data_IF_562653027866
#
_entry.id   IF_562653027866
#
_cell.length_a   1.000
_cell.length_b   1.000
_cell.length_c   1.000
_cell.angle_alpha   90.00
_cell.angle_beta   90.00
_cell.angle_gamma   90.00
#
_symmetry.space_group_name_H-M   'P 1'
#
loop_
_entity.id
_entity.type
_entity.pdbx_description
1 polymer ?
#
# COMPACT_ATOMS: atom_id res chain seq x y z
N UNK A 1 -8.75 -0.15 -26.51
CA UNK A 1 -9.00 0.92 -25.67
C UNK A 1 -7.91 2.44 -26.23
N UNK A 2 -8.62 3.22 -25.53
CA UNK A 2 -7.31 4.46 -25.52
C UNK A 2 -6.56 4.45 -25.10
N UNK A 3 -5.32 4.50 -24.81
CA UNK A 3 -4.28 4.48 -24.37
C UNK A 3 -4.12 5.40 -23.00
N UNK A 4 -3.97 5.39 -22.10
CA UNK A 4 -4.02 5.54 -20.65
C UNK A 4 -2.62 6.74 -20.84
N UNK A 5 -2.92 7.87 -20.30
CA UNK A 5 -1.60 8.78 -19.74
C UNK A 5 -1.14 8.25 -19.28
N UNK A 6 0.47 7.72 -19.44
CA UNK A 6 1.40 7.06 -19.09
C UNK A 6 2.57 8.23 -18.61
N UNK A 7 2.92 8.44 -17.51
CA UNK A 7 4.15 9.32 -17.55
C UNK A 7 5.18 8.22 -16.31
N UNK A 8 6.22 7.81 -17.21
CA UNK A 8 7.56 7.16 -16.52
C UNK A 8 8.70 8.53 -15.82
N UNK A 9 8.92 7.92 -14.58
CA UNK A 9 10.41 8.79 -14.27
C UNK A 9 11.15 7.50 -13.79
N UNK A 10 12.10 7.93 -14.46
CA UNK A 10 13.42 7.27 -13.54
C UNK A 10 13.82 7.99 -12.54
N UNK A 11 13.96 7.25 -11.56
CA UNK A 11 14.57 7.47 -10.15
C UNK A 11 15.66 6.66 -9.89
N UNK A 12 16.89 7.75 -9.15
CA UNK A 12 18.14 7.61 -9.01
C UNK A 12 17.69 7.04 -7.55
N UNK A 13 17.76 5.92 -7.14
CA UNK A 13 17.61 6.05 -5.68
C UNK A 13 18.76 6.13 -4.48
N UNK A 14 19.16 6.45 -3.59
CA UNK A 14 20.04 6.25 -2.88
C UNK A 14 20.46 4.55 -1.99
N UNK A 15 21.52 4.65 -1.94
CA UNK A 15 21.93 2.81 -1.51
C UNK A 15 21.18 3.08 0.31
N UNK A 16 20.93 1.92 0.83
CA UNK A 16 19.83 1.60 1.16
C UNK A 16 20.77 2.32 2.83
N UNK A 17 21.69 2.10 3.12
CA UNK A 17 22.48 2.52 4.17
C UNK A 17 22.62 4.03 4.36
N UNK A 18 22.74 5.14 3.39
CA UNK A 18 21.98 6.33 3.45
C UNK A 18 20.82 6.09 3.70
N UNK A 19 20.01 5.78 3.83
CA UNK A 19 18.57 5.37 4.47
C UNK A 19 19.05 5.72 5.78
N UNK A 20 19.65 4.69 6.43
CA UNK A 20 19.50 4.44 7.77
C UNK A 20 19.38 5.16 9.03
N UNK A 21 20.40 6.31 8.89
CA UNK A 21 20.90 7.28 9.86
C UNK A 21 19.47 8.92 9.83
N UNK A 22 19.18 8.89 8.44
CA UNK A 22 18.20 10.13 8.45
C UNK A 22 16.63 9.51 9.14
N UNK A 23 16.55 8.03 8.56
CA UNK A 23 15.17 7.51 9.02
C UNK A 23 15.08 7.58 10.33
N UNK A 24 16.44 7.08 10.87
CA UNK A 24 16.80 7.03 11.85
C UNK A 24 16.06 8.10 13.27
N UNK A 25 16.99 9.40 13.20
CA UNK A 25 17.51 10.68 13.24
C UNK A 25 15.74 11.25 13.56
N UNK A 26 14.82 10.53 12.68
CA UNK A 26 13.63 11.35 12.30
C UNK A 26 12.39 10.84 13.56
N UNK A 27 12.67 9.09 13.43
CA UNK A 27 11.25 8.35 14.42
C UNK A 27 12.28 8.82 15.27
N UNK A 28 12.84 9.01 16.11
CA UNK A 28 13.85 9.00 17.28
C UNK A 28 13.17 10.65 18.27
N UNK A 29 12.73 11.07 17.10
CA UNK A 29 11.94 12.49 17.58
C UNK A 29 10.23 11.88 17.77
N UNK A 30 9.67 11.30 17.93
CA UNK A 30 8.69 10.50 17.70
C UNK A 30 8.32 9.20 18.22
N UNK A 31 8.83 8.59 18.12
CA UNK A 31 8.65 7.49 18.96
C UNK A 31 9.97 6.63 20.07
N UNK A 32 9.19 6.52 21.41
CA UNK A 32 10.32 6.10 22.96
C UNK A 32 11.59 5.65 22.44
N UNK A 33 11.39 4.40 21.69
CA UNK A 33 12.57 2.92 20.74
C UNK A 33 12.30 3.05 19.81
N UNK A 34 13.57 2.94 18.82
CA UNK A 34 13.60 3.16 17.56
C UNK A 34 14.83 2.03 17.07
N UNK A 35 14.41 1.38 16.06
CA UNK A 35 16.02 0.61 15.17
C UNK A 35 15.79 1.29 13.80
N UNK A 36 16.93 0.91 13.21
CA UNK A 36 16.88 1.03 11.71
C UNK A 36 17.68 0.62 11.46
N UNK A 37 18.19 -0.58 10.51
CA UNK A 37 18.93 -1.89 9.90
C UNK A 37 19.03 -2.06 8.57
N UNK A 38 20.06 -2.29 8.17
CA UNK A 38 20.03 -3.10 6.90
C UNK A 38 20.09 -4.56 7.26
N UNK A 39 19.14 -5.28 6.97
CA UNK A 39 18.91 -6.72 7.55
C UNK A 39 18.98 -7.50 5.54
N UNK A 40 19.17 -8.69 5.95
CA UNK A 40 18.27 -9.95 4.98
C UNK A 40 16.99 -10.57 5.00
N UNK A 41 16.22 -9.63 3.95
CA UNK A 41 14.96 -10.14 3.92
C UNK A 41 14.45 -11.38 4.35
N UNK A 42 13.41 -11.51 5.54
CA UNK A 42 12.71 -12.68 5.91
C UNK A 42 11.81 -13.47 5.21
N UNK A 43 11.79 -14.39 5.04
CA UNK A 43 10.75 -14.94 4.02
C UNK A 43 9.50 -14.51 4.50
N UNK A 44 8.82 -13.73 3.65
CA UNK A 44 7.25 -13.10 3.86
C UNK A 44 6.11 -13.85 3.45
N UNK A 45 6.53 -14.80 3.16
CA UNK A 45 4.95 -15.96 3.23
C UNK A 45 4.91 -16.38 4.82
N UNK A 46 6.22 -16.21 5.35
CA UNK A 46 5.81 -16.55 6.31
C UNK A 46 5.09 -15.44 7.52
N UNK A 47 4.43 -16.16 8.85
CA UNK A 47 3.95 -15.77 10.00
C UNK A 47 4.87 -14.52 10.68
N UNK A 48 4.82 -13.12 10.68
CA UNK A 48 3.56 -12.54 10.38
C UNK A 48 3.14 -11.72 9.17
N UNK A 49 3.81 -11.85 7.89
CA UNK A 49 3.51 -10.98 7.27
C UNK A 49 2.29 -11.96 5.70
N UNK A 50 2.83 -13.43 5.93
CA UNK A 50 1.55 -14.06 5.60
C UNK A 50 1.41 -13.58 3.48
N UNK A 51 2.50 -13.49 3.02
CA UNK A 51 2.68 -12.28 1.57
C UNK A 51 2.82 -13.92 0.83
N UNK A 52 2.41 -13.24 -0.88
CA UNK A 52 2.65 -14.13 -1.29
C UNK A 52 4.05 -14.61 -2.23
N UNK A 53 4.70 -13.58 -1.64
CA UNK A 53 5.90 -13.48 -2.59
C UNK A 53 7.47 -13.75 -0.95
N UNK A 54 8.10 -14.19 -1.56
CA UNK A 54 9.27 -14.66 -0.21
C UNK A 54 10.50 -13.27 0.15
N UNK A 55 10.23 -11.91 -1.15
CA UNK A 55 11.08 -10.71 -0.61
C UNK A 55 11.20 -9.74 -1.65
N UNK A 56 11.16 -8.39 -0.92
CA UNK A 56 10.86 -7.11 -1.66
C UNK A 56 12.12 -6.46 -2.67
N UNK A 57 12.88 -7.82 -3.39
CA UNK A 57 14.14 -6.71 -3.83
C UNK A 57 13.71 -7.67 -5.28
N UNK A 58 15.07 -7.13 -6.19
CA UNK A 58 15.21 -6.89 -7.72
C UNK A 58 13.79 -6.31 -8.40
N UNK A 59 14.37 -5.17 -8.86
CA UNK A 59 14.30 -3.75 -9.65
C UNK A 59 12.69 -3.57 -9.15
N UNK A 60 13.02 -2.73 -8.29
CA UNK A 60 11.78 -2.56 -7.64
C UNK A 60 11.04 -0.92 -8.17
N UNK A 61 9.76 -1.02 -8.38
CA UNK A 61 9.18 0.26 -8.78
C UNK A 61 8.04 0.49 -8.35
N UNK A 62 7.47 2.01 -8.22
CA UNK A 62 6.36 2.09 -7.80
C UNK A 62 5.36 2.46 -8.83
N UNK A 63 3.56 2.09 -8.75
CA UNK A 63 2.55 3.15 -9.85
C UNK A 63 1.70 3.47 -8.67
N UNK A 64 1.32 4.70 -9.46
CA UNK A 64 0.77 5.80 -8.80
C UNK A 64 -0.69 5.66 -9.74
N UNK A 65 -1.80 4.89 -9.71
CA UNK A 65 -3.01 5.12 -10.61
C UNK A 65 -4.10 5.77 -10.22
N UNK A 66 -4.56 6.53 -11.18
CA UNK A 66 -5.90 7.03 -11.23
C UNK A 66 -5.96 8.20 -9.86
N UNK A 67 -6.87 7.60 -9.00
CA UNK A 67 -6.76 9.26 -7.97
C UNK A 67 -7.75 9.33 -7.35
N UNK A 68 -8.58 9.82 -5.92
CA UNK A 68 -9.19 10.41 -5.20
C UNK A 68 -10.29 10.92 -6.19
N UNK A 69 -9.89 11.73 -7.22
CA UNK A 69 -10.86 12.36 -8.11
C UNK A 69 -11.73 11.69 -8.85
N UNK A 70 -11.31 10.27 -8.81
CA UNK A 70 -11.86 9.26 -9.68
C UNK A 70 -13.05 8.37 -8.92
N UNK A 71 -13.18 9.03 -7.55
CA UNK A 71 -13.98 8.46 -6.30
C UNK A 71 -15.08 9.60 -6.49
N UNK A 72 -14.90 11.29 -5.95
CA UNK A 72 -15.14 12.32 -5.17
C UNK A 72 -14.93 13.23 -6.15
N UNK A 73 -16.00 14.34 -6.83
CA UNK A 73 -17.37 14.13 -5.36
C UNK A 73 -18.51 13.17 -6.18
N UNK A 74 -18.29 12.48 -7.04
CA UNK A 74 -18.88 11.52 -7.73
C UNK A 74 -18.14 10.53 -8.53
N UNK A 75 -18.11 8.93 -8.03
CA UNK A 75 -17.68 8.06 -8.76
C UNK A 75 -17.74 8.20 -10.26
N UNK A 76 -16.46 7.80 -10.83
CA UNK A 76 -16.48 7.84 -11.75
C UNK A 76 -16.35 6.18 -11.99
N UNK A 77 -17.42 5.33 -12.48
CA UNK A 77 -17.44 3.50 -12.81
C UNK A 77 -16.89 3.33 -14.14
N UNK A 78 -16.29 4.04 -14.71
CA UNK A 78 -15.34 3.74 -16.07
C UNK A 78 -13.39 3.23 -15.84
N UNK A 79 -13.75 3.94 -14.29
CA UNK A 79 -12.28 3.70 -13.82
C UNK A 79 -12.08 2.29 -13.41
N UNK A 80 -11.97 1.12 -14.37
CA UNK A 80 -11.63 0.09 -13.64
C UNK A 80 -10.59 -0.75 -14.29
N UNK A 81 -9.54 -1.23 -13.77
CA UNK A 81 -7.74 -1.62 -13.07
C UNK A 81 -7.87 -2.67 -13.23
N UNK A 82 -6.63 -3.48 -14.09
CA UNK A 82 -6.23 -4.81 -14.09
C UNK A 82 -4.81 -5.09 -13.28
N UNK A 83 -4.73 -5.53 -12.28
CA UNK A 83 -3.31 -5.94 -11.66
C UNK A 83 -2.50 -6.09 -12.11
N UNK A 84 -2.23 -6.81 -13.54
CA UNK A 84 -1.59 -7.29 -14.20
C UNK A 84 -1.09 -6.39 -15.34
N UNK A 85 -1.87 -5.69 -16.04
CA UNK A 85 -1.93 -4.60 -17.01
C UNK A 85 -1.10 -3.79 -16.17
N UNK A 86 -1.86 -3.15 -14.77
CA UNK A 86 -0.30 -1.97 -14.46
C UNK A 86 0.81 -2.80 -14.18
N UNK A 87 1.27 -4.21 -13.50
CA UNK A 87 2.81 -4.89 -13.68
C UNK A 87 3.33 -4.52 -14.87
N UNK A 88 2.69 -4.92 -16.42
CA UNK A 88 3.21 -4.75 -17.17
C UNK A 88 3.30 -3.19 -17.88
N UNK A 89 2.64 -2.51 -17.21
CA UNK A 89 2.61 -1.00 -17.47
C UNK A 89 3.92 -0.01 -16.64
N UNK A 90 4.15 -0.93 -15.58
CA UNK A 90 5.45 -0.66 -14.67
C UNK A 90 6.76 -1.32 -15.47
N UNK A 91 6.66 -2.27 -16.80
CA UNK A 91 7.81 -3.35 -16.97
C UNK A 91 8.05 -3.77 -15.77
N UNK A 92 7.52 -4.45 -15.36
CA UNK A 92 7.23 -5.69 -14.61
C UNK A 92 8.07 -6.91 -15.31
N UNK A 93 8.46 -7.89 -15.50
CA UNK A 93 9.15 -9.08 -15.85
C UNK A 93 7.34 -9.91 -15.92
N UNK A 94 7.55 -10.92 -17.07
CA UNK A 94 6.35 -11.60 -17.22
C UNK A 94 6.74 -13.19 -16.53
N UNK A 95 8.00 -12.91 -16.32
CA UNK A 95 8.50 -14.55 -15.89
C UNK A 95 7.57 -14.81 -14.15
N UNK A 96 8.14 -13.38 -13.86
CA UNK A 96 8.20 -13.46 -12.60
C UNK A 96 8.40 -12.19 -11.64
N UNK A 97 7.09 -11.81 -10.83
CA UNK A 97 7.16 -10.54 -9.97
C UNK A 97 6.39 -10.97 -8.98
N UNK A 98 5.90 -9.95 -8.27
CA UNK A 98 5.39 -9.41 -7.22
C UNK A 98 4.75 -7.70 -6.80
N UNK A 99 3.57 -7.96 -6.53
CA UNK A 99 2.91 -6.60 -6.20
C UNK A 99 2.29 -6.40 -4.93
N UNK A 100 2.58 -5.40 -3.94
CA UNK A 100 1.89 -5.13 -2.45
C UNK A 100 1.80 -3.77 -2.50
N UNK A 101 0.33 -3.37 -2.11
CA UNK A 101 -0.08 -1.74 -1.92
C UNK A 101 -1.67 -1.26 -0.92
N UNK A 102 -2.63 -0.38 -1.31
CA UNK A 102 -3.48 0.05 -1.78
C UNK A 102 -4.23 0.65 -2.56
N UNK A 103 -5.50 0.04 -2.42
CA UNK A 103 -6.24 0.44 -4.13
C UNK A 103 -7.84 0.74 -3.32
N UNK A 104 -8.34 0.71 -4.17
CA UNK A 104 -9.64 0.92 -4.11
C UNK A 104 -10.54 -0.21 -4.89
N UNK A 105 -11.38 -1.13 -4.04
CA UNK A 105 -11.79 -2.46 -4.47
C UNK A 105 -12.69 -2.22 -6.15
N UNK A 106 -12.20 -4.34 -6.65
CA UNK A 106 -12.93 -3.55 -7.93
C UNK A 106 -14.64 -4.04 -7.63
N UNK A 107 -15.41 -2.63 -7.31
CA UNK A 107 -17.08 -2.59 -7.06
C UNK A 107 -17.75 -3.57 -8.15
N UNK A 108 -17.18 -3.86 -9.23
CA UNK A 108 -17.78 -4.53 -10.32
C UNK A 108 -17.95 -6.01 -10.13
N UNK A 109 -16.73 -6.39 -9.26
CA UNK A 109 -16.15 -7.93 -8.87
C UNK A 109 -16.80 -7.86 -7.43
N UNK A 110 -16.74 -7.23 -6.35
CA UNK A 110 -17.27 -7.30 -4.98
C UNK A 110 -18.73 -7.43 -5.01
N UNK A 111 -19.20 -6.22 -5.88
CA UNK A 111 -20.95 -5.82 -5.91
C UNK A 111 -21.27 -4.58 -4.84
N UNK A 112 -20.08 -4.16 -4.41
CA UNK A 112 -20.04 -2.62 -3.99
C UNK A 112 -18.77 -2.12 -3.90
N UNK A 113 -18.26 -0.89 -3.00
CA UNK A 113 -17.06 0.18 -2.78
C UNK A 113 -16.62 -0.69 -1.27
N UNK A 114 -15.17 -0.74 -1.78
CA UNK A 114 -14.07 -1.33 -0.59
C UNK A 114 -13.27 -0.97 -1.18
N UNK A 115 -12.38 -1.13 0.31
CA UNK A 115 -10.95 -1.26 0.44
C UNK A 115 -10.03 -2.11 -0.13
N UNK A 116 -8.78 -2.01 -0.56
CA UNK A 116 -8.49 -3.50 -1.67
C UNK A 116 -6.85 -3.41 -0.74
N UNK A 117 -6.67 -4.36 -0.41
CA UNK A 117 -4.86 -4.67 0.29
C UNK A 117 -4.02 -5.43 -0.94
N UNK A 118 -3.71 -5.05 -1.75
CA UNK A 118 -3.08 -5.97 -3.26
C UNK A 118 -1.80 -6.84 -2.48
N UNK A 119 -2.11 -7.91 -2.97
CA UNK A 119 -0.63 -8.64 -2.69
C UNK A 119 -0.85 -10.14 -3.40
N UNK A 120 -0.48 -9.95 -3.94
CA UNK A 120 0.13 -10.46 -5.51
C UNK A 120 1.47 -11.18 -5.96
N UNK A 121 1.76 -12.09 -6.39
CA UNK A 121 2.71 -13.19 -7.01
C UNK A 121 2.85 -13.66 -8.19
N UNK A 122 3.91 -14.08 -8.91
CA UNK A 122 3.41 -14.59 -10.33
C UNK A 122 5.03 -15.26 -10.61
N UNK A 123 5.25 -16.27 -11.23
CA UNK A 123 6.39 -17.35 -11.13
C UNK A 123 6.27 -18.11 -12.28
N UNK A 124 7.09 -18.58 -13.53
CA UNK A 124 6.73 -19.00 -14.44
C UNK A 124 5.25 -19.94 -14.57
N UNK A 125 4.44 -18.93 -14.99
CA UNK A 125 3.20 -18.74 -15.26
C UNK A 125 1.91 -18.99 -14.27
N UNK A 126 2.68 -19.40 -12.84
CA UNK A 126 1.60 -19.22 -11.70
C UNK A 126 1.52 -18.27 -11.32
N UNK A 127 0.31 -18.35 -10.83
CA UNK A 127 -0.21 -16.79 -10.08
C UNK A 127 -0.60 -17.16 -8.66
N UNK A 128 -0.29 -16.48 -7.88
CA UNK A 128 -0.38 -16.17 -5.75
C UNK A 128 -1.18 -15.31 -5.89
N UNK A 129 -2.40 -15.02 -6.06
CA UNK A 129 -3.51 -14.30 -5.21
C UNK A 129 -3.59 -14.57 -3.36
N UNK A 130 -2.58 -13.41 -2.80
CA UNK A 130 -3.15 -13.53 -1.58
C UNK A 130 -3.58 -11.73 -1.10
N UNK A 131 -4.43 -11.09 -2.14
CA UNK A 131 -5.32 -10.01 -1.96
C UNK A 131 -6.47 -9.86 -1.27
N UNK A 132 -6.48 -8.96 -0.64
CA UNK A 132 -7.67 -8.95 0.43
C UNK A 132 -8.64 -7.94 -0.24
N UNK A 133 -9.83 -7.83 0.57
CA UNK A 133 -10.72 -6.59 0.49
C UNK A 133 -11.12 -6.17 1.92
N UNK A 134 -11.50 -4.88 1.73
CA UNK A 134 -12.56 -4.93 3.24
C UNK A 134 -13.28 -4.13 2.77
N UNK A 135 -14.72 -4.59 3.22
CA UNK A 135 -15.74 -4.24 3.31
C UNK A 135 -16.94 -3.40 4.58
N UNK A 136 -17.98 -2.61 4.28
CA UNK A 136 -18.38 -2.20 5.20
C UNK A 136 -20.02 -3.09 5.31
N UNK A 137 -20.23 -3.63 6.59
CA UNK A 137 -22.26 -4.46 6.36
C UNK A 137 -22.91 -3.67 6.33
N UNK A 138 -24.20 -4.51 6.40
CA UNK A 138 -25.42 -3.81 7.10
C UNK A 138 -25.14 -3.39 8.45
N UNK A 139 -24.77 -4.15 9.19
CA UNK A 139 -24.81 -3.97 9.93
C UNK A 139 -23.83 -2.56 11.01
N UNK A 140 -23.22 -2.35 9.79
CA UNK A 140 -22.29 -1.18 10.09
C UNK A 140 -20.90 -1.58 10.63
N UNK A 141 -20.24 -3.25 10.78
CA UNK A 141 -18.79 -3.69 10.77
C UNK A 141 -18.66 -4.04 9.60
N UNK A 142 -17.41 -4.28 9.61
CA UNK A 142 -16.26 -4.40 8.68
C UNK A 142 -16.09 -6.06 8.47
N UNK A 143 -16.10 -6.42 7.11
CA UNK A 143 -15.36 -7.70 6.85
C UNK A 143 -14.26 -7.68 5.70
N UNK A 144 -13.14 -8.20 6.38
CA UNK A 144 -12.11 -8.81 5.61
C UNK A 144 -12.09 -9.94 4.60
N UNK A 145 -12.02 -10.00 3.31
CA UNK A 145 -12.40 -11.36 2.77
C UNK A 145 -11.46 -11.68 1.18
N UNK A 146 -10.55 -12.48 1.28
CA UNK A 146 -9.89 -12.66 0.14
C UNK A 146 -11.10 -12.49 -1.75
N UNK A 147 -10.03 -11.70 -2.30
CA UNK A 147 -10.41 -11.71 -3.25
C UNK A 147 -10.24 -12.50 -4.76
N UNK A 148 -11.35 -13.05 -5.63
CA UNK A 148 -10.88 -14.01 -6.31
C UNK A 148 -10.55 -13.64 -7.46
N UNK A 149 -9.73 -12.29 -7.76
CA UNK A 149 -9.80 -11.69 -8.79
C UNK A 149 -8.16 -10.73 -8.53
N UNK A 150 -8.08 -10.03 -10.07
CA UNK A 150 -7.10 -8.98 -10.19
C UNK A 150 -7.16 -7.66 -10.42
N UNK A 151 -8.46 -7.66 -10.27
CA UNK A 151 -9.12 -6.31 -10.60
C UNK A 151 -8.80 -5.25 -9.06
N UNK A 152 -8.83 -3.80 -10.16
CA UNK A 152 -9.23 -2.72 -9.29
C UNK A 152 -9.97 -1.79 -9.48
N UNK A 153 -10.32 -0.58 -9.04
CA UNK A 153 -11.20 0.76 -9.20
C UNK A 153 -10.60 1.29 -8.89
N UNK A 154 -10.91 2.79 -9.33
CA UNK A 154 -10.52 4.29 -9.03
C UNK A 154 -9.22 4.78 -8.97
N UNK A 155 -9.00 4.08 -7.91
CA UNK A 155 -7.06 4.50 -7.49
C UNK A 155 -6.06 3.26 -6.71
N UNK A 156 -5.11 3.44 -7.25
CA UNK A 156 -4.11 2.47 -6.80
C UNK A 156 -2.64 2.96 -6.82
N UNK A 157 -1.83 2.62 -5.60
CA UNK A 157 -0.76 3.29 -4.84
C UNK A 157 -0.11 1.36 -4.74
N UNK A 158 1.14 1.09 -5.22
CA UNK A 158 1.46 -0.22 -5.35
C UNK A 158 2.93 0.24 -5.48
N UNK A 159 3.99 -1.15 -4.18
CA UNK A 159 5.19 -1.35 -4.67
C UNK A 159 5.11 -2.57 -5.96
N UNK A 160 5.94 -2.34 -6.87
CA UNK A 160 6.27 -3.40 -7.68
C UNK A 160 7.72 -3.97 -7.47
N UNK A 161 7.92 -5.80 -7.45
CA UNK A 161 9.58 -6.23 -7.40
C UNK A 161 9.54 -7.43 -7.59
N UNK A 162 10.46 -8.15 -8.59
CA UNK A 162 10.94 -9.42 -8.56
C UNK A 162 10.46 -10.74 -7.25
N UNK A 163 10.21 -9.63 -6.24
CA UNK A 163 9.88 -10.58 -5.02
C UNK A 163 10.76 -11.34 -4.51
N UNK A 164 12.06 -10.92 -5.11
CA UNK A 164 13.24 -11.89 -4.67
C UNK A 164 14.07 -11.84 -3.17
N UNK A 165 14.48 -12.71 -2.52
CA UNK A 165 15.68 -12.07 -0.93
C UNK A 165 16.70 -11.17 -1.31
N UNK A 166 16.87 -10.94 0.02
CA UNK A 166 18.16 -9.96 -0.72
C UNK A 166 18.04 -8.38 0.84
N UNK A 167 18.72 -7.58 0.67
CA UNK A 167 19.05 -6.97 2.03
C UNK A 167 17.72 -5.84 1.74
N UNK A 168 17.44 -5.60 2.88
CA UNK A 168 16.12 -4.51 3.00
C UNK A 168 16.07 -3.72 4.58
N UNK A 169 15.79 -2.73 4.26
CA UNK A 169 15.74 -1.70 5.88
C UNK A 169 14.67 -2.34 6.63
N UNK A 170 15.34 -2.83 7.59
CA UNK A 170 14.46 -3.55 9.12
C UNK A 170 14.21 -1.68 9.72
N UNK A 171 12.62 -1.41 10.04
CA UNK A 171 12.48 -0.18 10.82
C UNK A 171 11.93 -1.27 12.09
N UNK A 172 11.94 -0.54 12.97
CA UNK A 172 11.09 -0.60 13.99
C UNK A 172 10.78 0.35 14.89
N UNK A 173 9.80 0.46 15.33
CA UNK A 173 9.40 1.91 16.31
C UNK A 173 8.01 1.38 17.23
N UNK A 174 8.63 1.78 18.54
CA UNK A 174 7.63 1.74 19.34
C UNK A 174 7.37 2.96 20.44
N UNK A 175 6.02 2.98 20.72
CA UNK A 175 5.86 3.61 22.10
C UNK A 175 5.76 5.44 21.32
N UNK A 176 4.63 5.64 20.44
CA UNK A 176 4.58 6.66 20.34
C UNK A 176 4.25 7.73 20.72
N UNK A 177 5.18 9.01 21.09
CA UNK A 177 5.30 10.23 21.57
C UNK A 177 5.12 11.49 21.29
N UNK A 178 5.54 11.31 19.71
CA UNK A 178 4.76 12.49 18.79
C UNK A 178 3.56 12.82 18.36
N UNK A 179 2.90 13.32 17.40
CA UNK A 179 1.55 13.46 16.53
C UNK A 179 1.47 12.42 15.35
N UNK A 180 3.03 12.68 14.32
CA UNK A 180 3.34 12.00 13.42
C UNK A 180 3.20 10.30 13.05
N UNK A 181 2.05 9.76 12.73
CA UNK A 181 2.29 7.87 12.11
C UNK A 181 3.59 8.18 12.17
N UNK A 182 3.72 6.52 12.20
CA UNK A 182 5.16 5.43 11.44
C UNK A 182 5.68 6.07 10.25
N UNK A 183 4.69 5.89 8.81
CA UNK A 183 4.69 6.11 7.78
C UNK A 183 5.02 7.46 7.60
N UNK A 184 4.27 8.51 7.89
CA UNK A 184 4.44 10.18 7.82
C UNK A 184 5.97 10.17 8.03
N UNK A 185 6.28 9.78 9.33
CA UNK A 185 7.43 10.28 10.44
C UNK A 185 8.81 9.57 9.32
N UNK A 186 8.61 8.60 8.45
CA UNK A 186 9.96 7.90 7.40
C UNK A 186 9.46 8.93 6.57
N UNK A 187 8.48 9.50 5.51
CA UNK A 187 8.40 10.22 4.75
C UNK A 187 9.08 11.77 4.97
N UNK A 188 8.38 12.24 6.38
CA UNK A 188 9.20 13.52 6.49
C UNK A 188 10.50 13.62 6.52
N UNK A 189 11.34 12.48 6.87
CA UNK A 189 12.86 12.30 6.98
C UNK A 189 13.36 12.38 5.81
N UNK A 190 12.67 10.98 4.52
CA UNK A 190 12.99 11.29 3.53
C UNK A 190 12.99 12.72 2.77
N UNK A 191 12.06 13.17 2.87
CA UNK A 191 11.94 14.82 2.29
C UNK A 191 13.26 15.70 3.24
N UNK A 192 13.42 15.77 4.39
CA UNK A 192 15.05 16.51 5.08
C UNK A 192 15.78 16.42 4.19
N UNK A 193 16.11 14.76 4.58
CA UNK A 193 17.38 14.56 4.38
C UNK A 193 17.41 14.92 2.15
N UNK A 194 16.36 14.80 1.60
CA UNK A 194 17.00 14.91 -0.08
C UNK A 194 16.13 15.76 -0.90
N UNK A 195 15.66 16.86 0.29
CA UNK A 195 15.10 17.93 -0.54
C UNK A 195 14.00 17.42 -1.27
N UNK A 196 14.33 17.99 -3.05
CA UNK A 196 13.43 18.01 -4.21
C UNK A 196 13.54 16.54 -4.88
N UNK A 197 14.65 16.17 -4.30
CA UNK A 197 14.85 14.60 -5.28
C UNK A 197 13.71 13.83 -4.69
N UNK A 198 13.11 13.37 -5.94
CA UNK A 198 11.84 12.23 -5.56
C UNK A 198 12.44 10.98 -4.93
N UNK A 199 12.10 10.92 -3.61
CA UNK A 199 12.22 9.33 -3.25
C UNK A 199 10.87 8.40 -3.03
N UNK A 200 11.27 7.26 -3.39
CA UNK A 200 9.74 6.28 -3.14
C UNK A 200 10.25 5.19 -2.24
N UNK A 201 9.54 4.57 -1.34
CA UNK A 201 9.60 3.77 -0.47
C UNK A 201 8.23 2.50 -0.36
N UNK A 202 8.35 1.74 -0.30
CA UNK A 202 7.37 0.39 -0.56
C UNK A 202 7.86 -0.29 0.18
N UNK A 203 7.42 -0.84 1.20
CA UNK A 203 7.44 -2.84 1.55
C UNK A 203 6.23 -3.18 2.39
N UNK A 204 6.21 -3.88 3.28
CA UNK A 204 5.45 -4.36 4.53
C UNK A 204 5.32 -3.81 5.82
N UNK A 205 5.19 -3.91 6.71
CA UNK A 205 5.25 -3.82 8.23
C UNK A 205 4.26 -3.88 9.20
N UNK A 206 4.11 -4.51 10.16
CA UNK A 206 3.17 -5.36 11.15
C UNK A 206 3.11 -4.18 12.33
N UNK A 207 2.25 -3.61 12.89
CA UNK A 207 1.30 -3.43 13.79
C UNK A 207 1.35 -4.60 14.75
N UNK A 208 2.66 -4.73 15.55
CA UNK A 208 2.51 -5.86 16.81
C UNK A 208 1.93 -6.29 17.71
N UNK A 209 1.64 -4.33 18.49
CA UNK A 209 0.92 -4.34 19.47
C UNK A 209 0.41 -2.68 19.32
N UNK A 210 -1.11 -2.47 19.73
CA UNK A 210 -1.33 -1.39 20.37
C UNK A 210 -2.84 -1.35 19.47
N UNK A 211 -3.26 -0.30 19.61
CA UNK A 211 -4.92 0.08 18.16
C UNK A 211 -4.56 0.69 17.17
N UNK A 212 -4.95 0.96 16.04
CA UNK A 212 -5.07 1.09 14.87
C UNK A 212 -6.32 1.79 14.69
N UNK A 213 -6.41 3.21 14.48
CA UNK A 213 -7.69 4.01 14.01
C UNK A 213 -7.93 3.76 12.33
N UNK A 214 -8.52 2.91 11.75
CA UNK A 214 -8.70 2.32 10.40
C UNK A 214 -10.12 3.28 9.62
N UNK A 215 -10.27 2.75 8.44
CA UNK A 215 -11.35 3.40 8.04
C UNK A 215 -11.60 2.31 7.16
N UNK A 216 -13.02 2.09 6.91
CA UNK A 216 -13.30 1.34 5.74
C UNK A 216 -14.41 2.24 4.24
N UNK A 217 -14.21 2.55 3.34
CA UNK A 217 -15.05 3.33 2.55
C UNK A 217 -16.79 2.21 2.78
N UNK A 218 -17.79 2.52 3.22
CA UNK A 218 -18.92 2.18 3.06
C UNK A 218 -19.66 2.53 1.45
N UNK A 219 -20.83 1.39 0.36
CA UNK A 219 -21.08 1.96 -0.07
C UNK A 219 -20.85 3.30 -1.15
N UNK A 220 -20.62 3.81 -2.21
CA UNK A 220 -20.89 4.83 -2.72
C UNK A 220 -22.24 5.99 -2.52
N UNK A 221 -21.83 7.13 -2.20
CA UNK A 221 -22.59 8.43 -1.60
C UNK A 221 -23.73 8.87 -2.84
N UNK A 222 -25.16 8.57 -2.50
CA UNK A 222 -25.97 8.70 -3.59
C UNK A 222 -26.10 10.11 -3.67
N UNK A 223 -24.97 10.87 -3.05
CA UNK A 223 -25.34 12.79 -3.12
C UNK A 223 -23.61 12.79 -3.18
N UNK A 224 -23.18 14.17 -3.50
CA UNK A 224 -21.68 14.52 -3.94
C UNK A 224 -21.23 14.52 -2.98
N UNK A 225 -20.12 14.41 -2.59
CA UNK A 225 -18.82 14.38 -1.81
C UNK A 225 -17.77 15.58 -2.03
N UNK A 226 -18.17 16.67 -2.08
CA UNK A 226 -17.58 17.91 -2.76
C UNK A 226 -16.44 18.58 -1.38
N UNK A 227 -16.80 18.30 -0.21
CA UNK A 227 -15.88 18.81 1.11
C UNK A 227 -15.61 17.21 1.62
N UNK A 228 -14.25 18.11 2.36
CA UNK A 228 -13.30 17.06 3.21
C UNK A 228 -14.43 16.23 4.57
N UNK A 229 -15.29 17.03 5.46
CA UNK A 229 -16.11 16.88 5.68
C UNK A 229 -16.99 16.05 5.48
N UNK A 230 -17.86 16.44 4.21
CA UNK A 230 -18.31 15.84 3.82
C UNK A 230 -17.99 13.85 3.77
N UNK A 231 -16.65 13.91 3.13
CA UNK A 231 -16.26 12.82 2.71
C UNK A 231 -15.87 12.08 4.42
N UNK A 232 -15.20 12.65 5.72
CA UNK A 232 -14.85 12.54 6.94
C UNK A 232 -16.80 11.38 7.63
N UNK A 233 -17.96 12.05 7.12
CA UNK A 233 -18.42 12.00 7.69
C UNK A 233 -19.56 10.45 6.93
N UNK A 234 -18.32 10.15 5.42
CA UNK A 234 -19.34 9.22 4.98
C UNK A 234 -18.29 7.81 4.97
N UNK A 235 -16.78 8.20 5.26
CA UNK A 235 -16.51 7.17 6.01
C UNK A 235 -16.55 6.50 7.00
N UNK A 236 -16.70 5.20 7.57
CA UNK A 236 -16.36 4.54 8.77
C UNK A 236 -15.38 4.33 9.06
N UNK A 237 -15.43 4.68 10.49
CA UNK A 237 -13.57 3.87 11.52
C UNK A 237 -14.10 3.23 12.08
N UNK A 238 -12.81 2.67 12.54
CA UNK A 238 -12.77 1.13 13.38
C UNK A 238 -11.33 1.61 14.15
N UNK A 239 -11.60 1.11 15.20
CA UNK A 239 -10.14 0.79 16.39
C UNK A 239 -10.50 -0.62 16.26
N UNK A 240 -8.90 -1.21 16.04
CA UNK A 240 -8.86 -2.03 15.38
C UNK A 240 -7.20 -2.82 16.17
N UNK A 241 -7.74 -3.70 17.11
CA UNK A 241 -6.10 -3.98 17.87
C UNK A 241 -5.38 -4.87 17.20
N UNK A 242 -3.92 -4.89 17.38
CA UNK A 242 -3.05 -5.96 16.95
C UNK A 242 -3.07 -7.52 16.69
N UNK A 243 -2.28 -8.15 16.24
CA UNK A 243 -1.71 -7.76 15.10
C UNK A 243 -2.26 -7.27 14.28
N UNK A 244 -1.80 -6.47 13.18
CA UNK A 244 -2.10 -6.38 11.83
C UNK A 244 -1.05 -6.31 10.69
N UNK A 245 -0.87 -6.90 9.50
CA UNK A 245 -0.10 -7.04 8.59
C UNK A 245 -0.74 -6.47 7.17
#
# INVERSE_FOLDING_TARGET
>A
MPALPIQKVDLNPPPLHELVDCIKTELAQNFKSISVSIEQCPDLRQTPYNLAFSGLCGSPRIADVGGQPNLAPTPDFSKKYDLFNIAELMEMSEDQGALLGAAAGPFHVVGMNSELMPNLAWENGEVFNGTHFAKVKDDGSASCEKLPSHDCALMANLFGSAGLPGDVLHITASSRTGSLNFTERIRKALKYAYGTRTISLGGVFVISKGTAKLHVMPDFSSSPLVTDEQKQKWLKFYDVDAPLD
#
